data_IF_877614071761
#
_entry.id   IF_877614071761
#
_cell.length_a   1.000
_cell.length_b   1.000
_cell.length_c   1.000
_cell.angle_alpha   90.00
_cell.angle_beta   90.00
_cell.angle_gamma   90.00
#
_symmetry.space_group_name_H-M   'P 1'
#
loop_
_entity.id
_entity.type
_entity.pdbx_description
1 polymer ?
#
# COMPACT_ATOMS: atom_id res chain seq x y z
N UNK A 1 42.36 8.93 -18.12
CA UNK A 1 41.53 7.68 -17.79
C UNK A 1 40.64 8.41 -15.93
N UNK A 2 39.87 8.45 -16.22
CA UNK A 2 38.47 8.52 -15.45
C UNK A 2 38.69 7.40 -14.01
N UNK A 3 39.74 8.03 -13.26
CA UNK A 3 39.83 6.73 -11.72
C UNK A 3 37.99 6.92 -10.70
N UNK A 4 37.55 6.18 -10.84
CA UNK A 4 36.34 5.70 -10.94
C UNK A 4 36.32 4.86 -9.32
N UNK A 5 37.42 3.96 -9.95
CA UNK A 5 38.05 3.12 -8.64
C UNK A 5 37.93 3.64 -7.45
N UNK A 6 38.89 5.16 -7.68
CA UNK A 6 39.74 5.68 -6.25
C UNK A 6 38.44 6.71 -5.50
N UNK A 7 37.69 7.14 -6.22
CA UNK A 7 36.22 7.50 -5.80
C UNK A 7 35.58 6.78 -5.28
N UNK A 8 35.39 5.55 -4.99
CA UNK A 8 34.29 4.53 -4.21
C UNK A 8 33.92 5.01 -3.00
N UNK A 9 34.75 5.48 -2.23
CA UNK A 9 34.42 6.03 -1.07
C UNK A 9 32.81 7.32 -1.32
N UNK A 10 32.96 7.77 -1.81
CA UNK A 10 31.60 9.34 -1.99
C UNK A 10 30.28 8.51 -3.01
N UNK A 11 30.64 7.64 -4.17
CA UNK A 11 29.58 6.11 -4.01
C UNK A 11 29.33 6.05 -2.92
N UNK A 12 29.77 5.24 -2.13
CA UNK A 12 29.31 4.38 -0.95
C UNK A 12 28.61 5.24 0.30
N UNK A 13 28.82 7.11 0.23
CA UNK A 13 28.26 8.05 0.96
C UNK A 13 26.75 8.50 0.46
N UNK A 14 27.54 8.37 -0.72
CA UNK A 14 25.93 8.76 -1.70
C UNK A 14 24.69 7.45 -1.31
N UNK A 15 25.23 5.88 -1.86
CA UNK A 15 24.08 4.80 -1.61
C UNK A 15 23.90 4.73 -0.22
N UNK A 16 24.81 4.77 1.04
CA UNK A 16 24.75 4.88 2.73
C UNK A 16 23.35 6.07 2.83
N UNK A 17 23.56 7.26 2.23
CA UNK A 17 22.39 8.62 2.52
C UNK A 17 21.02 8.20 1.69
N UNK A 18 21.11 7.51 0.74
CA UNK A 18 19.82 7.18 0.17
C UNK A 18 19.33 5.78 1.03
N UNK A 19 20.36 4.84 1.52
CA UNK A 19 19.63 3.07 2.00
C UNK A 19 19.22 3.49 3.36
N UNK A 20 20.00 4.48 4.09
CA UNK A 20 19.19 4.70 5.41
C UNK A 20 18.31 5.33 5.54
N UNK A 21 17.87 6.12 5.58
CA UNK A 21 15.96 6.93 5.33
C UNK A 21 14.81 5.63 4.48
N UNK A 22 15.66 4.79 3.89
CA UNK A 22 14.72 4.28 3.15
C UNK A 22 14.68 2.93 4.38
N UNK A 23 15.56 2.37 5.06
CA UNK A 23 15.77 1.38 5.73
C UNK A 23 14.81 1.76 7.14
N UNK A 24 14.86 3.02 7.65
CA UNK A 24 14.34 4.07 8.83
C UNK A 24 12.75 3.71 8.44
N UNK A 25 12.23 4.21 7.08
CA UNK A 25 10.88 4.23 6.79
C UNK A 25 10.37 2.83 7.44
N UNK A 26 11.32 1.60 6.36
CA UNK A 26 10.43 0.20 6.87
C UNK A 26 10.32 0.19 8.55
N UNK A 27 11.55 0.11 8.79
CA UNK A 27 11.57 0.00 10.46
C UNK A 27 10.43 0.42 11.36
N UNK A 28 10.23 1.95 11.12
CA UNK A 28 8.87 2.70 11.25
C UNK A 28 7.67 2.00 11.43
N UNK A 29 7.46 0.80 10.38
CA UNK A 29 6.32 -0.38 10.79
C UNK A 29 5.91 -0.64 12.21
N UNK A 30 7.44 -0.86 13.00
CA UNK A 30 7.12 -1.76 14.24
C UNK A 30 7.15 -1.15 15.54
N UNK A 31 6.67 0.78 15.02
CA UNK A 31 6.35 1.84 15.99
C UNK A 31 4.55 1.54 15.99
N UNK A 32 4.20 1.48 17.82
CA UNK A 32 2.35 1.67 17.53
C UNK A 32 1.94 2.48 17.04
N UNK A 33 1.19 3.17 16.02
CA UNK A 33 0.61 4.38 16.07
C UNK A 33 1.20 4.99 14.66
N UNK A 34 2.40 4.54 14.47
CA UNK A 34 2.99 4.79 13.21
C UNK A 34 1.87 4.89 11.47
N UNK A 35 1.52 5.76 11.28
CA UNK A 35 1.03 5.99 10.15
C UNK A 35 2.28 5.98 8.73
N UNK A 36 3.61 5.38 9.18
CA UNK A 36 4.40 5.92 8.64
C UNK A 36 5.37 4.23 8.61
N UNK A 37 5.49 3.99 7.29
CA UNK A 37 5.82 2.51 7.10
C UNK A 37 5.44 1.65 6.14
N UNK A 38 5.81 0.30 6.00
CA UNK A 38 5.05 -0.56 5.51
C UNK A 38 3.41 -0.89 5.43
N UNK A 39 2.50 -1.26 4.74
CA UNK A 39 1.23 -0.69 4.91
C UNK A 39 0.94 -2.47 4.35
N UNK A 40 0.88 -3.41 5.45
CA UNK A 40 0.86 -4.62 5.02
C UNK A 40 -0.89 -4.87 4.36
N UNK A 41 -0.71 -5.60 3.54
CA UNK A 41 -1.72 -6.52 2.29
C UNK A 41 -2.37 -7.27 3.57
N UNK A 42 -3.32 -7.65 2.94
CA UNK A 42 -4.46 -9.10 3.72
C UNK A 42 -3.62 -10.92 3.71
N UNK A 43 -2.80 -10.59 2.60
CA UNK A 43 -1.51 -11.66 2.54
C UNK A 43 -0.82 -11.79 3.83
N UNK A 44 -0.20 -10.78 4.66
CA UNK A 44 0.21 -10.62 5.67
C UNK A 44 -0.54 -10.66 6.92
N UNK A 45 -1.77 -9.64 6.73
CA UNK A 45 -2.16 -9.50 8.51
C UNK A 45 -3.67 -10.67 8.67
N UNK A 46 -4.27 -11.24 7.43
CA UNK A 46 -5.24 -12.19 7.38
C UNK A 46 -6.29 -11.31 6.57
N UNK A 47 -7.54 -11.95 7.16
CA UNK A 47 -8.81 -10.61 6.98
C UNK A 47 -9.37 -12.01 5.36
N UNK A 48 -10.85 -10.90 4.93
CA UNK A 48 -10.99 -11.11 3.39
C UNK A 48 -11.22 -10.21 2.87
N UNK A 49 -11.64 -11.21 1.16
CA UNK A 49 -11.29 -10.58 0.07
C UNK A 49 -12.80 -10.56 -0.63
N UNK A 50 -13.59 -9.36 -0.70
CA UNK A 50 -14.96 -9.15 -1.04
C UNK A 50 -14.85 -8.93 -2.73
N UNK A 51 -15.44 -9.59 -4.04
CA UNK A 51 -15.48 -9.46 -5.17
C UNK A 51 -16.91 -8.64 -5.33
N UNK A 52 -17.74 -8.18 -5.52
CA UNK A 52 -18.54 -7.27 -5.50
C UNK A 52 -19.06 -7.11 -6.85
N UNK A 53 -19.79 -7.24 -7.64
CA UNK A 53 -20.62 -7.27 -8.89
C UNK A 53 -21.68 -6.34 -8.51
N UNK A 54 -21.77 -5.15 -9.20
CA UNK A 54 -23.07 -4.27 -9.43
C UNK A 54 -23.96 -4.28 -10.56
N UNK A 55 -25.10 -4.82 -10.40
CA UNK A 55 -25.90 -4.79 -11.13
C UNK A 55 -26.56 -3.21 -12.53
N UNK A 56 -26.20 -2.60 -11.39
CA UNK A 56 -26.30 -0.54 -12.14
C UNK A 56 -25.11 -0.15 -12.52
N UNK A 57 -23.91 -0.57 -12.66
CA UNK A 57 -22.88 -0.34 -12.94
C UNK A 57 -21.98 -0.06 -11.60
N UNK A 58 -20.80 0.27 -11.47
CA UNK A 58 -19.89 0.19 -10.57
C UNK A 58 -19.77 1.96 -9.80
N UNK A 59 -20.30 1.52 -8.51
CA UNK A 59 -20.27 2.83 -7.70
C UNK A 59 -19.40 3.69 -7.72
N UNK A 60 -19.47 5.00 -6.75
CA UNK A 60 -17.99 5.44 -6.48
C UNK A 60 -17.28 4.78 -5.10
N UNK A 61 -16.07 4.69 -4.99
CA UNK A 61 -15.21 3.77 -4.26
C UNK A 61 -15.72 4.45 -2.52
N UNK A 62 -15.96 5.64 -2.56
CA UNK A 62 -16.44 6.45 -1.41
C UNK A 62 -17.28 6.24 -0.86
N UNK A 63 -18.14 6.30 -1.52
CA UNK A 63 -19.50 5.71 -1.29
C UNK A 63 -19.71 4.52 -0.38
N UNK A 64 -19.17 3.32 -1.35
CA UNK A 64 -18.67 1.91 -0.01
C UNK A 64 -17.90 2.02 0.64
N UNK A 65 -17.07 3.15 0.96
CA UNK A 65 -16.32 3.11 2.30
C UNK A 65 -17.12 3.93 3.59
N UNK A 66 -18.07 4.42 2.79
CA UNK A 66 -18.93 5.44 4.02
C UNK A 66 -19.85 4.39 4.72
N UNK A 67 -19.89 3.44 3.73
CA UNK A 67 -21.65 1.96 4.36
C UNK A 67 -20.51 1.35 5.22
N UNK A 68 -19.48 0.69 4.75
CA UNK A 68 -17.95 -0.03 5.19
C UNK A 68 -18.13 0.69 6.41
N UNK A 69 -17.71 1.86 6.93
CA UNK A 69 -17.49 2.90 7.93
C UNK A 69 -18.50 2.84 9.36
N UNK A 70 -19.86 2.68 8.23
CA UNK A 70 -21.06 2.80 9.30
C UNK A 70 -21.72 1.23 9.59
N UNK A 71 -20.84 0.16 9.37
CA UNK A 71 -21.05 -1.04 9.59
C UNK A 71 -19.77 -1.66 10.68
N UNK A 72 -18.84 -0.46 10.87
CA UNK A 72 -17.99 -1.01 11.64
C UNK A 72 -16.25 -1.24 11.19
N UNK A 73 -16.35 -1.34 9.84
CA UNK A 73 -15.33 -1.65 9.35
C UNK A 73 -14.11 -0.47 9.04
N UNK A 74 -14.01 0.41 9.43
CA UNK A 74 -13.06 1.82 8.87
C UNK A 74 -12.00 1.63 8.18
N UNK A 75 -11.42 0.57 8.51
CA UNK A 75 -10.06 0.19 8.23
C UNK A 75 -9.83 -0.63 6.92
N UNK A 76 -10.97 -0.96 6.60
CA UNK A 76 -11.21 -1.38 4.97
C UNK A 76 -10.60 -0.49 3.55
N UNK A 77 -10.22 -1.15 2.91
CA UNK A 77 -9.71 -0.69 1.57
C UNK A 77 -10.62 -1.05 0.56
N UNK A 78 -10.97 -0.28 -0.14
CA UNK A 78 -11.95 -0.54 -1.62
C UNK A 78 -11.24 0.17 -2.94
N UNK A 79 -11.30 -0.58 -3.93
CA UNK A 79 -10.89 -0.23 -5.13
C UNK A 79 -11.85 -0.84 -6.09
N UNK A 80 -11.83 -0.08 -7.06
CA UNK A 80 -12.21 -0.43 -8.32
C UNK A 80 -11.23 -1.26 -9.36
N UNK A 81 -11.47 -2.54 -9.19
CA UNK A 81 -11.05 -3.23 -10.22
C UNK A 81 -11.49 -3.68 -11.94
N UNK A 82 -10.96 -3.99 -13.08
CA UNK A 82 -11.44 -4.76 -14.32
C UNK A 82 -10.67 -5.70 -14.40
N UNK A 83 -11.89 -7.07 -14.12
CA UNK A 83 -11.15 -8.27 -15.28
C UNK A 83 -11.87 -8.49 -16.39
N UNK A 84 -11.56 -7.86 -17.82
CA UNK A 84 -12.02 -8.69 -18.97
C UNK A 84 -12.63 -6.91 -18.91
N UNK A 85 -13.97 -7.05 -19.41
CA UNK A 85 -14.79 -6.05 -19.80
C UNK A 85 -15.67 -5.23 -18.45
N UNK A 86 -15.39 -6.47 -17.74
CA UNK A 86 -16.53 -6.39 -16.31
C UNK A 86 -15.82 -5.57 -15.51
N UNK A 87 -16.42 -4.03 -14.51
CA UNK A 87 -15.57 -3.64 -13.81
C UNK A 87 -16.23 -3.84 -12.68
N UNK A 88 -15.35 -4.19 -11.28
CA UNK A 88 -16.18 -4.63 -10.38
C UNK A 88 -15.33 -4.03 -8.97
N UNK A 89 -16.60 -3.87 -7.80
CA UNK A 89 -15.68 -3.20 -6.38
C UNK A 89 -14.92 -4.75 -5.65
N UNK A 90 -13.27 -4.55 -5.49
CA UNK A 90 -12.67 -5.41 -4.78
C UNK A 90 -12.60 -4.35 -3.12
N UNK A 91 -13.02 -5.15 -1.72
CA UNK A 91 -13.14 -4.81 -0.71
C UNK A 91 -12.16 -6.07 -0.38
N UNK A 92 -10.89 -5.49 0.88
CA UNK A 92 -10.52 -5.81 1.49
C UNK A 92 -10.49 -5.53 3.04
N UNK A 93 -10.83 -6.20 4.12
CA UNK A 93 -11.21 -6.31 5.61
C UNK A 93 -9.95 -6.54 5.99
#
# INVERSE_FOLDING_TARGET
MFDIIGKRRWFYLFSLLITIPGIFAILLTFLPNARMGLQFSIDYTGGTIWEVHFAQGTPETAQVRDVLVEQGLPDSSVAVTTAGDRQYILIRT
#
